data_IF_416573943959
#
_entry.id   IF_416573943959
#
_cell.length_a   1.000
_cell.length_b   1.000
_cell.length_c   1.000
_cell.angle_alpha   90.00
_cell.angle_beta   90.00
_cell.angle_gamma   90.00
#
_symmetry.space_group_name_H-M   'P 1'
#
loop_
_entity.id
_entity.type
_entity.pdbx_description
1 polymer ?
#
# COMPACT_ATOMS: atom_id res chain seq x y z
N UNK A 1 -53.51 -25.13 -37.66
CA UNK A 1 -52.02 -24.11 -36.54
C UNK A 1 -51.14 -25.27 -36.33
N UNK A 2 -49.87 -25.32 -36.75
CA UNK A 2 -49.36 -26.57 -37.22
C UNK A 2 -47.99 -26.84 -36.77
N UNK A 3 -48.36 -28.22 -36.25
CA UNK A 3 -47.40 -29.14 -35.58
C UNK A 3 -45.87 -29.01 -36.16
N UNK A 4 -45.48 -28.26 -37.38
CA UNK A 4 -44.26 -27.96 -37.93
C UNK A 4 -43.56 -27.03 -37.50
N UNK A 5 -44.15 -25.97 -36.43
CA UNK A 5 -44.14 -24.76 -36.09
C UNK A 5 -42.68 -25.19 -34.48
N UNK A 6 -43.85 -26.19 -33.69
CA UNK A 6 -43.02 -25.96 -32.19
C UNK A 6 -41.63 -26.99 -32.77
N UNK A 7 -41.28 -27.74 -33.33
CA UNK A 7 -40.32 -28.85 -33.67
C UNK A 7 -39.11 -27.73 -34.24
N UNK A 8 -39.59 -26.91 -34.67
CA UNK A 8 -38.48 -25.70 -35.67
C UNK A 8 -38.00 -25.12 -34.34
N UNK A 9 -38.92 -24.58 -33.74
CA UNK A 9 -38.62 -23.42 -32.28
C UNK A 9 -37.28 -24.19 -31.16
N UNK A 10 -37.70 -25.53 -30.93
CA UNK A 10 -37.12 -26.42 -29.96
C UNK A 10 -35.68 -27.06 -30.35
N UNK A 11 -35.99 -26.61 -32.03
CA UNK A 11 -34.22 -26.96 -32.58
C UNK A 11 -33.51 -25.86 -32.77
N UNK A 12 -34.02 -25.02 -32.49
CA UNK A 12 -33.38 -23.43 -32.79
C UNK A 12 -33.24 -22.30 -31.35
N UNK A 13 -33.81 -23.26 -30.38
CA UNK A 13 -33.26 -23.29 -28.68
C UNK A 13 -32.19 -23.55 -28.30
N UNK A 14 -32.37 -24.82 -29.15
CA UNK A 14 -30.66 -25.54 -28.53
C UNK A 14 -29.16 -25.38 -29.62
N UNK A 15 -29.44 -24.03 -30.10
CA UNK A 15 -28.36 -23.49 -30.98
C UNK A 15 -27.68 -21.84 -30.05
N UNK A 16 -28.77 -21.42 -29.17
CA UNK A 16 -27.94 -20.57 -28.35
C UNK A 16 -27.66 -20.76 -27.42
N UNK A 17 -26.37 -20.67 -27.11
CA UNK A 17 -25.39 -20.81 -25.79
C UNK A 17 -25.02 -22.54 -25.82
N UNK A 18 -23.66 -22.26 -26.49
CA UNK A 18 -22.75 -23.41 -25.33
C UNK A 18 -22.03 -21.90 -25.47
N UNK A 19 -22.17 -22.04 -23.76
CA UNK A 19 -21.13 -21.10 -23.25
C UNK A 19 -19.81 -21.82 -24.10
N UNK A 20 -19.17 -20.57 -24.78
CA UNK A 20 -17.55 -21.26 -24.94
C UNK A 20 -16.71 -21.90 -23.21
N UNK A 21 -17.48 -22.51 -23.25
CA UNK A 21 -16.31 -22.72 -21.52
C UNK A 21 -14.53 -22.48 -22.34
N UNK A 22 -14.51 -21.12 -21.34
CA UNK A 22 -13.36 -20.73 -21.60
C UNK A 22 -12.43 -21.90 -20.47
N UNK A 23 -11.39 -22.77 -21.23
CA UNK A 23 -11.08 -23.71 -20.54
C UNK A 23 -9.77 -22.93 -19.80
N UNK A 24 -10.20 -23.09 -18.58
CA UNK A 24 -9.15 -22.79 -17.34
C UNK A 24 -7.68 -22.54 -17.62
N UNK A 25 -6.96 -22.13 -17.54
CA UNK A 25 -5.76 -21.70 -17.53
C UNK A 25 -4.83 -22.98 -17.63
N UNK A 26 -3.60 -23.24 -18.42
CA UNK A 26 -2.97 -24.78 -17.89
C UNK A 26 -1.70 -23.90 -17.64
N UNK A 27 -1.19 -24.34 -16.45
CA UNK A 27 -0.04 -23.99 -15.66
C UNK A 27 0.98 -24.84 -15.89
N UNK A 28 2.41 -24.08 -17.00
CA UNK A 28 3.58 -25.05 -17.30
C UNK A 28 4.96 -24.04 -16.39
N UNK A 29 5.94 -24.50 -16.55
CA UNK A 29 7.30 -24.10 -16.05
C UNK A 29 8.01 -22.79 -17.43
N UNK A 30 6.79 -22.13 -17.23
CA UNK A 30 7.68 -20.58 -18.45
C UNK A 30 8.31 -20.37 -17.92
N UNK A 31 8.83 -19.65 -16.64
CA UNK A 31 9.83 -18.92 -16.37
C UNK A 31 10.73 -19.35 -15.12
N UNK A 32 11.45 -19.21 -15.79
CA UNK A 32 13.13 -19.66 -15.04
C UNK A 32 13.47 -19.03 -13.71
N UNK A 33 13.39 -17.68 -13.72
CA UNK A 33 13.49 -16.46 -12.54
C UNK A 33 12.48 -15.32 -12.74
N UNK A 34 13.00 -14.74 -11.72
CA UNK A 34 12.42 -13.28 -11.76
C UNK A 34 13.48 -12.26 -11.34
N UNK A 35 13.68 -11.13 -11.52
CA UNK A 35 14.48 -9.86 -11.22
C UNK A 35 13.42 -8.99 -11.08
N UNK A 36 14.91 -7.78 -10.63
CA UNK A 36 14.36 -6.59 -10.50
C UNK A 36 13.02 -5.66 -10.21
N UNK A 37 12.53 -6.76 -9.20
CA UNK A 37 11.29 -6.63 -8.43
C UNK A 37 11.05 -5.52 -7.69
N UNK A 38 10.35 -5.00 -7.90
CA UNK A 38 9.52 -3.16 -6.89
C UNK A 38 8.53 -3.27 -6.41
N UNK A 39 8.08 -2.69 -5.76
CA UNK A 39 6.62 -2.39 -5.15
C UNK A 39 6.84 -1.14 -4.55
N UNK A 40 6.09 0.38 -5.06
CA UNK A 40 6.76 1.66 -4.66
C UNK A 40 5.25 1.67 -4.36
N UNK A 41 4.92 3.13 -3.24
CA UNK A 41 4.00 3.62 -2.98
C UNK A 41 4.77 4.72 -3.54
N UNK A 42 3.67 5.34 -4.31
CA UNK A 42 3.53 6.92 -4.83
C UNK A 42 3.14 7.81 -3.65
N UNK A 43 3.12 9.19 -3.83
CA UNK A 43 2.52 10.03 -3.34
C UNK A 43 1.19 10.35 -3.47
N UNK A 44 0.65 9.90 -4.19
CA UNK A 44 -1.14 10.11 -4.03
C UNK A 44 -1.74 9.05 -3.40
N UNK A 45 -0.98 7.85 -2.72
CA UNK A 45 -1.45 6.50 -2.81
C UNK A 45 -1.41 5.67 -3.31
N UNK A 46 -1.18 5.95 -4.42
CA UNK A 46 -1.45 4.55 -5.90
C UNK A 46 -0.14 3.60 -5.37
N UNK A 47 -0.27 2.59 -6.00
CA UNK A 47 0.89 1.61 -6.01
C UNK A 47 1.29 1.10 -7.51
N UNK A 48 2.91 1.52 -7.46
CA UNK A 48 3.62 1.29 -8.65
C UNK A 48 4.10 -0.31 -8.16
N UNK A 49 3.84 -1.24 -9.49
CA UNK A 49 4.88 -2.41 -9.52
C UNK A 49 5.60 -2.83 -10.79
N UNK A 50 6.42 -3.18 -10.59
CA UNK A 50 7.41 -3.96 -11.92
C UNK A 50 8.47 -4.97 -11.17
N UNK A 51 8.62 -5.69 -12.38
CA UNK A 51 9.65 -6.81 -12.27
C UNK A 51 9.72 -7.34 -13.71
N UNK A 52 10.61 -8.59 -13.78
CA UNK A 52 11.45 -8.35 -15.17
C UNK A 52 11.52 -10.39 -14.74
N UNK A 53 10.46 -10.76 -15.80
CA UNK A 53 10.13 -12.57 -15.81
C UNK A 53 11.23 -13.16 -16.59
N UNK A 54 12.45 -14.15 -16.40
CA UNK A 54 13.14 -15.10 -17.17
C UNK A 54 12.48 -16.21 -17.78
N UNK A 55 11.92 -15.81 -19.04
CA UNK A 55 11.59 -17.06 -19.58
C UNK A 55 13.12 -18.05 -19.79
N UNK A 56 12.03 -19.54 -19.76
CA UNK A 56 12.95 -20.83 -19.89
C UNK A 56 13.27 -20.68 -21.20
N UNK A 57 14.42 -21.11 -21.85
CA UNK A 57 15.42 -20.83 -22.57
C UNK A 57 14.44 -22.29 -23.88
N UNK A 58 14.66 -21.37 -25.23
CA UNK A 58 13.80 -22.11 -26.57
C UNK A 58 12.54 -22.24 -26.62
N UNK A 59 11.67 -21.44 -25.41
CA UNK A 59 10.11 -21.42 -26.24
C UNK A 59 9.84 -20.97 -27.41
N UNK A 60 10.65 -20.15 -27.67
CA UNK A 60 10.45 -19.63 -29.41
C UNK A 60 11.04 -19.99 -30.36
N UNK A 61 12.04 -21.13 -30.27
CA UNK A 61 13.36 -21.94 -30.83
C UNK A 61 12.46 -22.56 -32.31
N UNK A 62 13.02 -22.88 -33.47
CA UNK A 62 12.26 -23.76 -33.98
C UNK A 62 12.29 -25.17 -33.99
N UNK A 63 13.43 -25.73 -33.29
CA UNK A 63 14.10 -27.15 -31.97
C UNK A 63 13.03 -26.38 -31.02
N UNK A 64 11.90 -26.94 -30.85
CA UNK A 64 11.14 -26.26 -29.23
C UNK A 64 11.05 -27.57 -28.67
N UNK A 65 11.91 -27.98 -27.57
CA UNK A 65 11.76 -29.18 -26.88
C UNK A 65 10.31 -29.46 -26.04
N UNK A 66 9.31 -28.45 -25.62
CA UNK A 66 8.57 -28.04 -24.83
C UNK A 66 6.86 -28.57 -25.84
N UNK A 67 7.43 -28.53 -26.78
CA UNK A 67 5.86 -29.23 -27.30
C UNK A 67 5.29 -30.62 -27.04
N UNK A 68 6.16 -31.42 -27.05
CA UNK A 68 5.55 -32.53 -26.11
C UNK A 68 4.73 -32.51 -24.96
N UNK A 69 5.25 -31.46 -24.22
CA UNK A 69 5.01 -31.20 -22.38
C UNK A 69 3.73 -30.53 -22.80
N UNK A 70 3.21 -29.16 -23.81
CA UNK A 70 2.54 -29.02 -24.22
C UNK A 70 1.04 -29.90 -24.63
N UNK A 71 1.11 -30.18 -25.78
CA UNK A 71 0.82 -31.64 -25.77
C UNK A 71 -0.09 -32.42 -24.86
N UNK A 72 0.80 -32.64 -24.15
CA UNK A 72 0.39 -33.46 -22.88
C UNK A 72 -0.39 -32.99 -22.19
N UNK A 73 0.00 -31.64 -21.87
CA UNK A 73 -0.77 -30.50 -20.89
C UNK A 73 -2.12 -30.10 -21.13
N UNK A 74 -2.38 -30.06 -22.52
CA UNK A 74 -3.84 -29.36 -22.80
C UNK A 74 -4.35 -30.65 -24.08
N UNK A 75 -3.59 -32.15 -23.72
CA UNK A 75 -4.76 -33.36 -23.97
C UNK A 75 -5.05 -33.48 -25.39
N UNK A 76 -3.97 -32.83 -26.33
CA UNK A 76 -3.99 -32.85 -28.07
C UNK A 76 -3.70 -34.43 -28.38
N UNK A 77 -3.72 -35.24 -29.05
CA UNK A 77 -3.27 -36.42 -30.17
C UNK A 77 -1.85 -35.62 -30.35
N UNK A 78 -1.05 -36.83 -30.67
CA UNK A 78 0.80 -36.40 -30.91
C UNK A 78 0.65 -36.03 -32.74
N UNK A 79 -0.30 -36.63 -33.54
CA UNK A 79 -0.52 -36.08 -35.21
C UNK A 79 -0.99 -34.25 -35.10
N UNK A 80 -0.86 -33.35 -34.16
CA UNK A 80 -1.54 -32.20 -34.06
C UNK A 80 -0.54 -31.46 -34.22
N UNK A 81 -0.52 -30.06 -34.77
CA UNK A 81 0.43 -29.04 -34.65
C UNK A 81 -0.12 -28.34 -33.55
N UNK A 82 0.78 -27.49 -32.85
CA UNK A 82 0.74 -26.95 -31.54
C UNK A 82 2.25 -25.71 -31.65
N UNK A 83 1.76 -24.33 -31.52
CA UNK A 83 2.50 -23.11 -31.52
C UNK A 83 2.55 -22.20 -30.55
N UNK A 84 3.51 -22.05 -29.79
CA UNK A 84 3.28 -20.97 -28.98
C UNK A 84 3.50 -19.38 -29.88
N UNK A 85 2.57 -18.67 -29.48
CA UNK A 85 2.79 -17.55 -30.19
C UNK A 85 3.29 -16.47 -29.91
N UNK A 86 4.91 -15.63 -30.32
CA UNK A 86 5.42 -14.70 -29.77
C UNK A 86 5.18 -13.71 -29.46
N UNK A 87 4.13 -12.99 -30.12
CA UNK A 87 3.64 -12.39 -30.20
C UNK A 87 2.05 -11.86 -29.28
N UNK A 88 1.71 -12.59 -28.52
CA UNK A 88 1.20 -13.04 -27.32
C UNK A 88 1.17 -13.28 -26.08
N UNK A 89 1.27 -12.24 -24.98
CA UNK A 89 1.70 -12.81 -23.73
C UNK A 89 0.26 -13.02 -22.76
N UNK A 90 0.55 -13.17 -21.70
CA UNK A 90 -0.62 -13.52 -20.83
C UNK A 90 0.30 -12.83 -19.09
N UNK A 91 -0.57 -11.62 -18.39
CA UNK A 91 -0.10 -11.51 -17.18
C UNK A 91 -1.62 -11.71 -16.55
N UNK A 92 -0.86 -12.64 -15.34
CA UNK A 92 -1.82 -12.88 -14.55
C UNK A 92 -1.42 -12.03 -13.02
N UNK A 93 -2.50 -11.62 -11.98
CA UNK A 93 -2.04 -10.76 -11.09
C UNK A 93 -2.85 -11.35 -9.64
N UNK A 94 -2.57 -11.57 -8.26
CA UNK A 94 -3.46 -12.03 -7.51
C UNK A 94 -3.00 -11.40 -6.68
N UNK A 95 -4.42 -11.02 -5.75
CA UNK A 95 -4.44 -9.99 -4.62
C UNK A 95 -4.68 -10.84 -3.51
N UNK A 96 -4.33 -10.52 -2.06
CA UNK A 96 -4.98 -11.07 -0.86
C UNK A 96 -5.17 -9.96 -0.01
N UNK A 97 -6.08 -10.21 0.99
CA UNK A 97 -6.19 -9.50 2.06
C UNK A 97 -5.63 -9.66 3.11
N UNK A 98 -5.69 -9.11 4.08
CA UNK A 98 -5.34 -9.28 5.50
C UNK A 98 -5.41 -10.60 6.01
N UNK A 99 -6.56 -11.12 5.74
CA UNK A 99 -6.69 -12.83 6.68
C UNK A 99 -6.15 -13.47 5.87
N UNK A 100 -5.55 -13.68 4.62
CA UNK A 100 -5.05 -14.50 3.58
C UNK A 100 -5.97 -14.79 2.27
N UNK A 101 -7.01 -14.49 2.50
CA UNK A 101 -7.58 -14.72 1.51
C UNK A 101 -7.94 -14.19 0.39
N UNK A 102 -8.10 -14.81 -1.15
CA UNK A 102 -8.18 -13.97 -2.19
C UNK A 102 -8.52 -12.43 -2.53
N UNK A 103 -8.64 -11.53 -2.71
CA UNK A 103 -9.27 -10.50 -2.57
C UNK A 103 -9.64 -10.01 -4.05
N UNK A 104 -10.78 -10.60 -4.21
CA UNK A 104 -11.90 -10.55 -5.23
C UNK A 104 -12.66 -9.07 -5.96
N UNK A 105 -12.47 -8.39 -5.21
CA UNK A 105 -12.89 -7.11 -5.03
C UNK A 105 -12.01 -6.37 -6.58
N UNK A 106 -10.77 -6.62 -6.20
CA UNK A 106 -9.52 -6.00 -7.27
C UNK A 106 -10.13 -6.34 -8.87
N UNK A 107 -10.41 -5.65 -9.91
CA UNK A 107 -10.07 -5.43 -10.88
C UNK A 107 -9.74 -4.77 -12.03
N UNK A 108 -9.60 -4.55 -13.09
CA UNK A 108 -8.46 -4.31 -14.45
C UNK A 108 -9.03 -3.07 -14.45
N UNK A 109 -9.92 -2.79 -13.45
CA UNK A 109 -10.30 -0.96 -13.76
C UNK A 109 -9.67 -0.33 -12.43
N UNK A 110 -9.00 -1.16 -11.46
CA UNK A 110 -8.32 -0.51 -10.39
C UNK A 110 -6.68 -0.30 -10.86
N UNK A 111 -6.58 -1.05 -12.03
CA UNK A 111 -5.11 -0.70 -12.43
C UNK A 111 -5.61 -0.21 -13.67
N UNK A 112 -3.85 0.61 -14.05
CA UNK A 112 -3.68 1.65 -15.04
C UNK A 112 -2.05 1.34 -15.31
N UNK A 113 -1.46 1.55 -16.78
CA UNK A 113 -0.64 1.82 -17.11
C UNK A 113 0.23 0.52 -17.07
N UNK A 114 -0.54 -0.75 -17.18
CA UNK A 114 -0.53 -2.00 -17.68
C UNK A 114 0.38 -1.91 -18.26
N UNK A 115 1.76 -2.62 -18.48
CA UNK A 115 2.86 -2.83 -19.61
C UNK A 115 3.73 -4.29 -19.93
N UNK A 116 3.83 -4.61 -20.82
CA UNK A 116 4.65 -5.87 -20.78
C UNK A 116 5.42 -4.99 -22.47
N UNK A 117 6.90 -5.45 -22.07
CA UNK A 117 8.04 -5.06 -22.61
C UNK A 117 7.51 -3.53 -23.65
N UNK A 118 6.90 -2.51 -22.82
CA UNK A 118 6.37 -1.13 -23.45
C UNK A 118 4.82 -1.52 -24.16
N UNK A 119 4.61 -2.65 -24.28
CA UNK A 119 3.38 -2.86 -24.86
C UNK A 119 2.38 -2.57 -24.08
N UNK A 120 1.15 -1.99 -24.63
CA UNK A 120 -0.28 -1.94 -23.87
C UNK A 120 -1.09 -3.30 -23.79
N UNK A 121 -2.14 -3.77 -22.53
CA UNK A 121 -2.43 -4.50 -22.50
C UNK A 121 -3.79 -4.71 -23.63
N UNK A 122 -4.23 -5.68 -24.44
CA UNK A 122 -5.35 -5.96 -25.46
C UNK A 122 -6.62 -5.55 -25.12
N UNK A 123 -7.23 -4.53 -24.33
CA UNK A 123 -8.42 -4.47 -24.17
C UNK A 123 -9.50 -4.95 -24.66
N UNK A 124 -10.15 -6.31 -23.46
CA UNK A 124 -10.82 -7.42 -23.76
C UNK A 124 -11.54 -7.85 -22.46
N UNK A 125 -11.00 -7.80 -21.12
CA UNK A 125 -11.15 -8.44 -20.29
C UNK A 125 -11.32 -8.09 -18.57
N UNK A 126 -11.99 -7.53 -17.91
CA UNK A 126 -12.39 -7.56 -16.69
C UNK A 126 -11.49 -8.58 -15.89
N UNK A 127 -11.06 -9.59 -16.28
CA UNK A 127 -10.15 -10.91 -15.36
C UNK A 127 -8.89 -10.06 -15.53
N UNK A 128 -8.49 -10.00 -14.50
CA UNK A 128 -7.05 -9.58 -14.07
C UNK A 128 -6.02 -10.85 -13.87
N UNK A 129 -6.81 -12.32 -14.04
CA UNK A 129 -5.59 -13.38 -14.29
C UNK A 129 -5.52 -13.68 -15.67
N UNK A 130 -6.28 -13.15 -16.90
CA UNK A 130 -5.60 -13.44 -17.92
C UNK A 130 -6.09 -12.09 -18.89
N UNK A 131 -4.48 -11.11 -18.08
CA UNK A 131 -4.53 -10.10 -19.05
C UNK A 131 -3.89 -10.13 -20.38
N UNK A 132 -4.08 -10.03 -21.43
CA UNK A 132 -3.59 -10.37 -22.76
C UNK A 132 -3.01 -9.23 -23.01
N UNK A 133 -2.04 -9.26 -23.85
CA UNK A 133 -1.11 -8.55 -24.81
C UNK A 133 -0.89 -8.79 -26.38
N UNK A 134 -1.48 -8.19 -26.90
CA UNK A 134 -1.39 -8.32 -28.50
C UNK A 134 -0.54 -7.64 -29.04
N UNK A 135 0.57 -7.67 -29.56
CA UNK A 135 1.55 -6.84 -30.11
C UNK A 135 2.05 -6.98 -31.85
N UNK A 136 2.74 -6.47 -32.16
CA UNK A 136 3.50 -6.40 -33.74
C UNK A 136 4.56 -7.28 -33.19
N UNK A 137 5.29 -8.37 -34.23
CA UNK A 137 6.36 -8.98 -34.24
C UNK A 137 7.52 -8.03 -33.78
N UNK A 138 8.05 -8.98 -32.81
CA UNK A 138 9.28 -7.81 -32.99
C UNK A 138 9.18 -7.09 -31.20
N UNK A 139 8.03 -7.15 -30.70
CA UNK A 139 7.87 -5.79 -29.59
C UNK A 139 8.42 -7.37 -28.23
N UNK A 140 7.97 -7.93 -28.09
CA UNK A 140 8.20 -8.81 -27.14
C UNK A 140 9.60 -9.79 -27.34
N UNK A 141 10.50 -9.67 -26.00
CA UNK A 141 11.86 -10.01 -26.13
C UNK A 141 11.13 -11.96 -26.00
N UNK A 142 12.02 -12.72 -26.33
CA UNK A 142 11.95 -13.76 -26.50
C UNK A 142 12.94 -14.78 -25.04
N UNK A 143 13.25 -13.85 -24.36
CA UNK A 143 14.41 -14.02 -23.08
C UNK A 143 14.03 -13.96 -21.76
N UNK A 144 13.31 -12.85 -22.11
CA UNK A 144 12.57 -12.32 -20.43
C UNK A 144 11.22 -11.19 -20.90
N UNK A 145 10.47 -11.05 -20.05
CA UNK A 145 9.15 -9.38 -20.08
C UNK A 145 9.79 -9.08 -18.57
N UNK A 146 9.82 -7.59 -19.35
CA UNK A 146 9.64 -6.48 -18.19
C UNK A 146 8.61 -6.00 -18.19
N UNK A 147 7.92 -6.53 -16.95
CA UNK A 147 6.29 -5.74 -16.80
C UNK A 147 6.24 -4.73 -15.56
N UNK A 148 5.50 -4.13 -15.72
CA UNK A 148 5.07 -3.09 -14.88
C UNK A 148 3.32 -2.88 -14.82
N UNK A 149 2.85 -1.87 -13.64
CA UNK A 149 1.38 -1.58 -13.63
C UNK A 149 1.75 -1.21 -12.34
N UNK A 150 0.35 -0.32 -12.67
CA UNK A 150 -0.25 1.02 -11.50
C UNK A 150 -1.56 0.62 -10.37
N UNK A 151 -1.69 0.06 -9.75
CA UNK A 151 -2.67 0.11 -8.53
C UNK A 151 -3.09 1.15 -8.06
N UNK A 152 -4.80 1.86 -8.64
CA UNK A 152 -4.77 2.90 -8.01
C UNK A 152 -5.49 3.42 -6.72
N UNK A 153 -4.92 4.36 -6.01
CA UNK A 153 -4.99 4.59 -4.48
C UNK A 153 -6.00 4.09 -3.95
N UNK A 154 -5.89 3.94 -2.69
CA UNK A 154 -6.58 3.17 -1.45
C UNK A 154 -7.29 1.62 -1.84
N UNK A 155 -6.88 1.53 -2.61
CA UNK A 155 -7.29 0.02 -3.51
C UNK A 155 -6.70 -1.04 -2.56
N UNK A 156 -5.51 -1.25 -2.59
CA UNK A 156 -4.89 -2.38 -1.44
C UNK A 156 -4.97 -1.60 -0.13
N UNK A 157 -5.09 -2.34 1.34
CA UNK A 157 -4.92 -1.66 2.52
C UNK A 157 -3.87 -2.48 3.03
N UNK A 158 -3.26 -3.82 1.97
CA UNK A 158 -2.58 -4.46 2.73
C UNK A 158 -1.68 -5.04 1.25
N UNK A 159 -0.51 -4.73 1.30
CA UNK A 159 0.04 -4.90 -0.29
C UNK A 159 0.42 -6.57 -0.39
N UNK A 160 -0.56 -7.39 -0.55
CA UNK A 160 0.06 -8.79 -0.75
C UNK A 160 -0.67 -9.23 -2.46
N UNK A 161 0.59 -8.90 -3.01
CA UNK A 161 0.66 -9.12 -4.84
C UNK A 161 1.44 -10.57 -5.23
N UNK A 162 0.86 -11.29 -5.83
CA UNK A 162 1.09 -12.47 -6.39
C UNK A 162 0.98 -12.00 -8.14
N UNK A 163 1.98 -12.15 -9.17
CA UNK A 163 2.18 -11.83 -10.31
C UNK A 163 2.56 -13.43 -11.13
N UNK A 164 2.08 -13.78 -12.47
CA UNK A 164 2.45 -15.01 -12.67
C UNK A 164 2.78 -14.38 -14.43
N UNK A 165 3.08 -14.90 -15.31
CA UNK A 165 3.43 -14.70 -16.62
C UNK A 165 3.16 -15.45 -17.80
N UNK A 166 2.68 -15.56 -18.78
CA UNK A 166 2.90 -16.79 -20.11
C UNK A 166 2.31 -16.25 -21.35
N UNK A 167 1.99 -16.83 -22.26
CA UNK A 167 1.14 -16.99 -23.71
C UNK A 167 0.41 -17.66 -24.22
N UNK A 168 0.29 -17.84 -25.13
CA UNK A 168 -0.70 -17.95 -25.64
C UNK A 168 -0.62 -19.13 -27.02
N UNK A 169 -1.02 -20.75 -26.56
CA UNK A 169 -0.72 -22.12 -27.34
C UNK A 169 -1.69 -21.76 -28.53
N UNK A 170 -1.64 -21.86 -29.53
CA UNK A 170 -2.44 -22.02 -30.93
C UNK A 170 -2.17 -23.62 -31.56
N UNK A 171 -3.74 -24.23 -31.46
CA UNK A 171 -3.90 -25.40 -32.39
C UNK A 171 -5.34 -24.94 -33.32
N UNK A 172 -4.46 -24.50 -34.76
CA UNK A 172 -5.05 -24.29 -35.55
C UNK A 172 -6.13 -23.01 -35.47
N UNK A 173 -7.07 -22.73 -35.34
CA UNK A 173 -8.39 -21.96 -34.61
C UNK A 173 -8.28 -21.76 -33.49
N UNK A 174 -7.74 -22.88 -32.55
CA UNK A 174 -7.91 -22.57 -30.85
C UNK A 174 -7.23 -22.13 -30.43
N UNK A 175 -7.34 -21.37 -29.29
CA UNK A 175 -6.22 -20.57 -28.27
C UNK A 175 -6.43 -21.30 -27.09
N UNK A 176 -5.61 -21.64 -26.75
CA UNK A 176 -5.23 -21.92 -24.90
C UNK A 176 -3.99 -21.00 -24.10
N UNK A 177 -4.98 -20.85 -22.88
CA UNK A 177 -3.81 -19.87 -22.03
C UNK A 177 -2.70 -20.90 -21.63
N UNK A 178 -1.45 -20.58 -21.46
CA UNK A 178 -0.56 -21.29 -20.64
C UNK A 178 -0.08 -20.12 -19.66
N UNK A 179 -0.32 -20.33 -18.48
CA UNK A 179 0.52 -19.32 -17.74
C UNK A 179 1.70 -20.53 -16.75
N UNK A 180 2.93 -19.72 -16.17
CA UNK A 180 3.52 -20.23 -15.74
C UNK A 180 3.41 -20.68 -14.34
N UNK A 181 3.51 -21.89 -13.99
CA UNK A 181 3.27 -22.54 -12.88
C UNK A 181 4.58 -21.86 -11.73
N UNK A 182 5.47 -21.42 -11.96
CA UNK A 182 6.26 -20.50 -10.72
C UNK A 182 5.88 -19.20 -11.23
N UNK A 183 5.16 -18.68 -9.97
CA UNK A 183 4.81 -16.88 -9.96
C UNK A 183 5.98 -16.39 -8.93
N UNK A 184 5.83 -15.49 -8.69
CA UNK A 184 6.34 -14.02 -8.30
C UNK A 184 5.61 -13.52 -7.02
N UNK A 185 6.12 -13.25 -5.93
CA UNK A 185 5.55 -12.16 -5.00
C UNK A 185 7.22 -11.18 -4.63
N UNK A 186 6.37 -10.22 -4.11
CA UNK A 186 7.20 -9.10 -3.30
C UNK A 186 7.31 -9.45 -1.69
N UNK A 187 8.81 -9.12 -1.34
CA UNK A 187 9.17 -10.17 0.29
C UNK A 187 8.81 -8.67 0.83
N UNK A 188 9.13 -8.56 2.12
CA UNK A 188 8.80 -7.60 2.62
C UNK A 188 9.13 -6.06 2.46
N UNK A 189 9.82 -5.87 2.37
CA UNK A 189 10.65 -4.93 1.43
C UNK A 189 9.95 -4.12 0.29
N UNK A 190 9.41 -5.08 -0.67
CA UNK A 190 9.11 -4.41 -2.12
C UNK A 190 9.89 -4.71 -3.18
N UNK A 191 11.38 -4.96 -2.74
CA UNK A 191 12.38 -5.14 -3.49
C UNK A 191 12.96 -6.53 -4.36
N UNK A 192 12.22 -7.41 -3.44
CA UNK A 192 12.99 -8.59 -3.49
C UNK A 192 12.09 -9.51 -3.89
N UNK A 193 11.95 -10.79 -5.03
CA UNK A 193 11.13 -11.43 -5.90
C UNK A 193 11.47 -12.87 -4.81
N UNK A 194 10.09 -13.16 -4.70
CA UNK A 194 10.07 -14.25 -3.67
C UNK A 194 8.94 -15.47 -4.99
N UNK A 195 9.57 -16.50 -4.35
CA UNK A 195 8.60 -17.86 -5.28
C UNK A 195 7.21 -17.58 -4.66
N UNK A 196 6.17 -17.71 -5.76
CA UNK A 196 4.67 -17.73 -5.21
C UNK A 196 3.90 -18.67 -6.18
N UNK A 197 3.03 -19.57 -5.97
CA UNK A 197 2.35 -20.69 -6.24
C UNK A 197 1.22 -20.06 -6.48
N UNK A 198 1.01 -19.53 -7.88
CA UNK A 198 -0.86 -19.03 -8.41
C UNK A 198 -1.34 -20.40 -8.29
N UNK A 199 -1.19 -21.61 -7.78
CA UNK A 199 -2.69 -22.57 -7.01
C UNK A 199 -2.65 -22.79 -6.30
N UNK A 200 -1.61 -22.52 -5.24
CA UNK A 200 -1.55 -22.82 -4.18
C UNK A 200 -2.69 -22.35 -3.53
N UNK A 201 -3.20 -20.88 -3.30
CA UNK A 201 -3.85 -20.37 -2.98
C UNK A 201 -3.75 -19.82 -1.87
N UNK A 202 -2.44 -19.61 -1.41
CA UNK A 202 -2.06 -19.23 0.10
C UNK A 202 -1.56 -17.85 -0.36
N UNK A 203 -1.56 -16.72 0.65
CA UNK A 203 -1.16 -14.97 0.50
C UNK A 203 -0.01 -15.11 0.73
N UNK A 204 0.96 -14.40 0.06
CA UNK A 204 2.42 -14.15 0.25
C UNK A 204 2.53 -12.82 1.49
N UNK A 205 4.04 -12.99 1.98
CA UNK A 205 4.23 -12.16 2.60
C UNK A 205 3.55 -10.57 2.10
N UNK A 206 3.28 -9.68 3.51
CA UNK A 206 3.04 -8.59 2.67
C UNK A 206 4.22 -7.67 3.22
N UNK A 207 4.28 -6.78 1.74
CA UNK A 207 5.19 -5.42 1.70
C UNK A 207 4.91 -4.89 2.72
N UNK A 208 5.79 -4.14 3.34
CA UNK A 208 5.88 -3.48 4.59
C UNK A 208 6.53 -1.81 4.46
N UNK A 209 5.58 -0.86 4.30
CA UNK A 209 5.96 0.42 4.38
C UNK A 209 6.03 1.06 5.25
N UNK A 210 7.07 1.97 5.36
CA UNK A 210 7.48 2.75 6.84
C UNK A 210 6.48 4.11 6.33
N UNK A 211 6.01 4.17 7.71
CA UNK A 211 4.88 5.29 8.02
C UNK A 211 5.79 6.69 7.72
N UNK A 212 5.10 7.37 6.25
CA UNK A 212 6.08 8.90 6.26
C UNK A 212 4.94 9.75 7.07
N UNK A 213 5.71 10.45 7.66
CA UNK A 213 4.90 11.01 9.12
C UNK A 213 4.76 12.32 8.51
N UNK A 214 3.77 13.46 8.69
CA UNK A 214 3.50 14.84 8.63
C UNK A 214 2.99 15.61 9.53
N UNK A 215 3.68 16.47 10.08
CA UNK A 215 2.48 17.35 10.92
C UNK A 215 1.49 18.20 10.90
N UNK A 216 0.80 18.32 10.95
CA UNK A 216 -0.80 19.53 10.65
C UNK A 216 -0.64 20.72 12.02
N UNK A 217 0.14 20.88 12.91
CA UNK A 217 0.16 21.45 13.68
C UNK A 217 0.43 22.34 13.13
N UNK A 218 -0.15 23.76 13.07
CA UNK A 218 0.09 25.28 13.23
C UNK A 218 0.34 26.00 14.73
N UNK A 219 1.13 26.77 14.67
CA UNK A 219 1.58 27.78 16.03
C UNK A 219 0.93 27.59 16.95
N UNK A 220 0.59 27.58 17.93
CA UNK A 220 0.03 27.34 19.59
C UNK A 220 -0.37 28.72 20.47
N UNK A 221 -1.05 29.60 19.58
CA UNK A 221 -1.33 31.03 19.83
C UNK A 221 -1.98 30.89 21.66
N UNK A 222 -1.33 31.52 22.86
CA UNK A 222 -1.99 31.52 23.77
C UNK A 222 -2.98 33.00 23.90
N UNK A 223 -3.78 33.18 24.60
CA UNK A 223 -4.39 34.36 24.80
C UNK A 223 -3.50 34.99 25.57
N UNK A 224 -4.22 36.44 25.97
CA UNK A 224 -3.13 37.21 26.88
C UNK A 224 -3.71 36.72 28.30
N UNK A 225 -2.68 36.63 28.84
CA UNK A 225 -2.70 35.96 30.36
C UNK A 225 -2.64 37.50 31.50
N UNK A 226 -3.50 37.90 32.64
CA UNK A 226 -3.14 38.49 33.71
C UNK A 226 -1.87 38.20 34.11
N UNK A 227 -1.09 39.18 34.45
CA UNK A 227 0.58 38.65 35.36
C UNK A 227 0.45 38.42 36.75
N UNK A 228 -0.71 39.03 37.71
CA UNK A 228 -0.92 38.84 38.72
C UNK A 228 -1.46 37.46 39.34
N UNK A 229 -2.36 36.91 38.32
CA UNK A 229 -3.19 35.76 38.23
C UNK A 229 -2.34 34.80 38.27
N UNK A 230 -0.73 34.99 37.17
CA UNK A 230 -0.19 34.00 37.13
C UNK A 230 0.98 33.68 37.94
N UNK A 231 1.09 35.03 38.85
CA UNK A 231 1.52 35.27 39.81
C UNK A 231 1.52 34.25 41.11
N UNK A 232 -0.16 34.73 41.23
CA UNK A 232 -0.56 34.03 42.69
C UNK A 232 -1.20 32.94 42.20
N UNK A 233 -1.14 32.14 41.30
CA UNK A 233 -1.41 30.17 41.42
C UNK A 233 -0.62 29.81 40.96
N UNK A 234 0.92 30.14 40.79
CA UNK A 234 1.81 29.59 41.04
C UNK A 234 3.00 29.78 42.25
N UNK A 235 2.38 30.72 43.59
CA UNK A 235 3.16 30.64 44.48
C UNK A 235 2.84 29.14 45.63
N UNK A 236 2.28 28.27 45.23
CA UNK A 236 1.95 26.87 45.72
C UNK A 236 1.98 25.93 44.72
N UNK A 237 3.03 26.19 43.19
CA UNK A 237 3.41 25.04 42.89
C UNK A 237 2.11 24.59 41.61
N UNK A 238 1.21 25.23 42.08
CA UNK A 238 -0.38 24.75 41.24
C UNK A 238 -0.17 24.44 39.97
N UNK A 239 0.39 25.71 39.43
CA UNK A 239 0.39 26.55 37.97
C UNK A 239 -1.02 26.74 37.61
N UNK A 240 -1.09 27.28 36.60
CA UNK A 240 -2.53 28.20 36.09
C UNK A 240 -2.42 28.21 34.32
N UNK A 241 -3.60 27.36 33.98
CA UNK A 241 -4.19 26.93 32.79
C UNK A 241 -4.11 27.70 32.12
N UNK A 242 -3.53 28.20 30.85
CA UNK A 242 -3.33 28.89 29.95
C UNK A 242 -4.43 28.54 28.55
N UNK A 243 -5.27 29.74 28.39
CA UNK A 243 -6.77 29.49 26.82
C UNK A 243 -5.47 29.90 25.50
N UNK A 244 -6.01 29.10 25.08
CA UNK A 244 -5.39 28.88 23.62
C UNK A 244 -6.70 29.73 22.56
N UNK A 245 -6.17 30.54 22.07
CA UNK A 245 -6.94 31.03 20.67
C UNK A 245 -7.20 29.83 19.94
N UNK A 246 -8.76 29.96 18.86
CA UNK A 246 -8.98 28.82 18.44
C UNK A 246 -8.64 27.40 18.87
N UNK A 247 -8.98 27.08 19.94
CA UNK A 247 -8.60 25.48 20.66
C UNK A 247 -8.72 24.17 19.95
N UNK A 248 -10.25 24.31 19.30
CA UNK A 248 -10.13 23.81 18.44
C UNK A 248 -9.59 23.10 16.91
N UNK A 249 -9.05 24.70 16.81
CA UNK A 249 -8.14 24.37 15.36
C UNK A 249 -6.30 24.13 15.38
N UNK A 250 -6.46 23.93 16.69
CA UNK A 250 -5.15 23.99 17.00
C UNK A 250 -4.70 22.69 17.47
N UNK A 251 -5.06 21.59 16.93
CA UNK A 251 -4.80 20.44 17.93
C UNK A 251 -3.26 20.02 17.09
N UNK A 252 -2.90 19.25 18.10
CA UNK A 252 -1.93 18.40 17.48
C UNK A 252 -2.05 17.26 16.58
N UNK A 253 -1.93 17.15 15.46
CA UNK A 253 -2.05 16.10 14.37
C UNK A 253 -0.94 15.79 13.73
N UNK A 254 -0.50 14.22 13.86
CA UNK A 254 0.37 13.48 12.73
C UNK A 254 -0.56 12.66 12.14
N UNK A 255 0.00 12.96 10.89
CA UNK A 255 -0.52 12.39 9.75
C UNK A 255 0.21 11.40 9.25
N UNK A 256 -0.32 10.61 8.90
CA UNK A 256 0.51 9.00 8.23
C UNK A 256 -0.30 8.05 7.40
N UNK A 257 0.63 7.54 5.99
CA UNK A 257 -0.25 6.91 5.44
C UNK A 257 -0.10 5.76 6.20
N UNK A 258 -1.26 4.81 6.55
CA UNK A 258 -1.33 3.74 7.01
C UNK A 258 -1.46 2.04 6.13
N UNK A 259 -1.18 2.31 4.90
CA UNK A 259 -1.14 0.86 4.20
C UNK A 259 -0.49 0.69 3.83
N UNK A 260 -0.09 -0.80 4.12
CA UNK A 260 1.24 -1.68 4.87
C UNK A 260 2.19 -1.20 5.73
N UNK A 261 1.67 -0.58 6.79
CA UNK A 261 1.97 -0.12 8.04
C UNK A 261 2.20 -1.63 9.09
N UNK A 262 2.97 -1.95 9.66
CA UNK A 262 3.23 -2.35 10.34
C UNK A 262 2.91 -2.45 11.60
N UNK A 263 1.90 -3.61 12.94
CA UNK A 263 1.54 -2.93 14.02
C UNK A 263 2.68 -3.12 14.71
N UNK A 264 3.47 -1.43 14.37
CA UNK A 264 4.60 -1.37 15.39
C UNK A 264 4.35 -0.37 16.47
N UNK A 265 4.67 -0.28 17.78
CA UNK A 265 4.41 0.63 18.86
C UNK A 265 5.56 1.85 18.45
N UNK A 266 5.07 2.97 18.32
CA UNK A 266 5.59 4.20 18.23
C UNK A 266 5.67 4.56 19.39
N UNK A 267 6.86 5.29 20.02
CA UNK A 267 7.43 6.62 20.80
C UNK A 267 7.22 8.11 20.17
N UNK A 268 6.66 8.80 21.01
CA UNK A 268 6.53 10.37 20.65
C UNK A 268 7.29 11.10 21.73
N UNK A 269 8.11 11.78 21.60
CA UNK A 269 8.73 13.03 22.55
C UNK A 269 8.72 14.35 21.74
N UNK A 270 8.88 14.92 22.78
CA UNK A 270 9.30 16.38 22.42
C UNK A 270 10.32 16.80 23.15
N UNK A 271 11.10 18.10 22.62
CA UNK A 271 12.16 18.99 22.71
C UNK A 271 12.00 20.07 22.49
N UNK A 272 12.19 21.10 23.41
CA UNK A 272 11.91 22.62 23.20
C UNK A 272 13.67 23.45 22.56
N UNK A 273 13.20 24.54 21.90
CA UNK A 273 14.56 25.44 21.79
C UNK A 273 15.05 26.34 22.58
N UNK A 274 13.96 26.44 23.80
CA UNK A 274 14.46 27.25 24.79
C UNK A 274 15.23 26.34 26.03
N UNK A 275 15.14 25.53 26.02
CA UNK A 275 15.84 24.48 27.07
C UNK A 275 14.34 23.98 28.39
N UNK A 276 14.83 23.17 29.39
CA UNK A 276 14.25 22.73 29.91
C UNK A 276 14.70 23.57 31.40
N UNK A 277 13.48 23.40 32.40
CA UNK A 277 14.20 24.45 33.85
C UNK A 277 15.11 23.45 34.73
N UNK A 278 15.54 23.97 35.76
CA UNK A 278 16.42 23.39 36.49
C UNK A 278 16.02 22.44 36.80
N UNK A 279 14.76 21.84 37.13
CA UNK A 279 14.07 20.89 37.65
C UNK A 279 13.53 19.94 36.58
N UNK A 280 14.10 20.21 35.82
CA UNK A 280 13.84 19.56 34.76
C UNK A 280 12.50 19.02 34.38
N UNK A 281 11.38 19.32 34.91
CA UNK A 281 9.85 19.13 34.89
C UNK A 281 9.40 20.15 33.87
N UNK A 282 9.75 21.35 33.32
CA UNK A 282 9.17 22.23 32.39
C UNK A 282 10.00 22.44 31.69
N UNK A 283 9.19 22.94 30.24
CA UNK A 283 9.75 23.80 29.41
C UNK A 283 9.73 25.38 29.48
N UNK A 284 10.44 26.07 28.62
CA UNK A 284 10.52 27.50 29.13
C UNK A 284 9.95 28.17 27.99
N UNK A 285 9.11 29.36 27.94
CA UNK A 285 8.75 30.05 27.35
C UNK A 285 9.89 31.44 27.54
N UNK A 286 10.28 31.97 26.69
CA UNK A 286 11.16 33.14 26.50
C UNK A 286 10.51 34.57 25.84
N UNK A 287 11.09 35.56 26.89
CA UNK A 287 10.87 37.06 26.22
C UNK A 287 12.28 37.91 26.77
N UNK A 288 13.51 37.69 26.02
CA UNK A 288 14.89 38.15 26.06
C UNK A 288 15.12 37.21 27.33
N UNK A 289 15.70 37.92 28.59
CA UNK A 289 15.80 37.41 29.49
C UNK A 289 15.16 36.72 30.63
N UNK A 290 13.54 36.82 30.19
CA UNK A 290 12.73 36.67 31.41
C UNK A 290 11.83 35.69 30.89
N UNK A 291 12.09 34.42 31.97
CA UNK A 291 10.80 32.97 31.75
C UNK A 291 10.12 33.05 32.22
N UNK A 292 9.06 32.32 31.98
CA UNK A 292 7.90 31.75 31.99
C UNK A 292 7.86 30.37 31.78
N UNK A 293 7.75 29.30 33.00
CA UNK A 293 7.83 28.16 32.95
C UNK A 293 6.84 27.31 32.42
N UNK A 294 6.73 25.94 31.53
CA UNK A 294 5.49 25.68 31.52
C UNK A 294 5.22 24.11 30.97
N UNK A 295 4.49 23.52 30.84
CA UNK A 295 4.12 21.94 30.72
C UNK A 295 2.92 22.17 30.04
N UNK A 296 3.11 21.00 28.89
CA UNK A 296 2.03 20.72 27.68
C UNK A 296 1.68 19.24 28.24
N UNK A 297 0.06 19.50 28.10
CA UNK A 297 -0.50 18.01 28.23
C UNK A 297 -1.70 17.72 27.35
N UNK A 298 -1.39 16.82 26.33
CA UNK A 298 -1.69 16.33 24.86
C UNK A 298 -3.15 15.46 25.21
N UNK A 299 -4.14 15.77 24.89
CA UNK A 299 -5.41 14.99 25.42
C UNK A 299 -5.85 14.30 24.34
N UNK A 300 -5.59 12.54 24.53
CA UNK A 300 -6.56 11.81 23.62
C UNK A 300 -7.89 12.09 23.04
N UNK A 301 -8.61 12.08 22.38
CA UNK A 301 -9.96 11.73 21.92
C UNK A 301 -10.56 10.29 22.84
N UNK A 302 -11.82 10.68 23.59
CA UNK A 302 -12.40 9.10 23.81
C UNK A 302 -11.67 8.34 24.38
N UNK A 303 -9.96 8.80 25.13
CA UNK A 303 -9.88 7.87 26.04
C UNK A 303 -9.54 8.20 27.46
N UNK A 304 -9.74 8.70 28.31
CA UNK A 304 -9.11 9.12 29.53
C UNK A 304 -7.47 8.98 29.59
N UNK A 305 -6.48 9.07 28.83
CA UNK A 305 -5.36 8.91 29.08
C UNK A 305 -4.46 10.24 28.12
N UNK A 306 -3.53 11.28 28.81
CA UNK A 306 -2.78 12.44 28.93
C UNK A 306 -1.68 11.70 28.98
N UNK A 307 -0.69 13.02 28.15
CA UNK A 307 0.57 12.85 27.67
C UNK A 307 1.29 14.21 28.39
N UNK A 308 1.85 13.99 28.93
CA UNK A 308 2.52 14.91 29.80
C UNK A 308 3.83 15.43 29.63
N UNK A 309 4.43 16.23 28.80
CA UNK A 309 5.58 17.10 28.17
C UNK A 309 6.04 17.76 29.12
N UNK A 310 7.75 18.22 29.94
CA UNK A 310 8.94 17.23 29.31
C UNK A 310 8.70 15.45 29.66
N UNK A 311 8.38 15.46 30.73
CA UNK A 311 8.29 14.15 31.63
C UNK A 311 8.48 13.04 30.99
N UNK A 312 6.99 12.53 30.02
CA UNK A 312 6.41 11.55 29.38
C UNK A 312 7.01 11.16 27.58
N UNK A 313 6.84 9.81 27.18
CA UNK A 313 7.12 9.22 26.47
C UNK A 313 5.61 8.28 25.98
N UNK A 314 5.46 9.20 25.02
CA UNK A 314 3.52 8.78 24.52
C UNK A 314 4.41 7.38 24.05
N UNK A 315 3.81 6.41 24.29
CA UNK A 315 4.10 4.80 23.47
C UNK A 315 2.47 4.22 22.64
N UNK A 316 2.44 4.59 21.41
CA UNK A 316 1.31 3.71 21.00
C UNK A 316 1.20 3.10 19.95
N UNK A 317 0.62 2.48 19.35
CA UNK A 317 0.35 1.73 18.04
C UNK A 317 -0.18 2.93 17.52
N UNK A 318 -0.02 2.60 15.75
CA UNK A 318 -0.33 3.55 14.69
C UNK A 318 -1.93 3.13 14.53
N UNK A 319 -3.32 3.68 14.71
CA UNK A 319 -4.51 3.65 14.38
C UNK A 319 -3.99 2.94 13.09
N UNK A 320 -4.79 2.00 12.82
CA UNK A 320 -5.18 0.62 11.31
C UNK A 320 -6.46 1.91 10.84
N UNK A 321 -6.31 2.16 9.18
CA UNK A 321 -7.24 2.47 8.34
C UNK A 321 -7.19 4.57 8.79
N UNK A 322 -6.25 4.74 9.82
CA UNK A 322 -6.68 5.90 9.91
C UNK A 322 -5.79 6.51 9.05
N UNK A 323 -5.77 8.06 9.07
CA UNK A 323 -4.83 8.80 8.25
C UNK A 323 -4.58 10.31 8.88
N UNK A 324 -4.38 9.99 10.21
CA UNK A 324 -4.09 10.89 11.42
C UNK A 324 -4.67 10.33 12.63
N UNK A 325 -3.15 11.11 13.76
CA UNK A 325 -3.79 10.90 14.76
C UNK A 325 -3.76 12.37 15.62
N UNK A 326 -4.38 12.73 16.48
CA UNK A 326 -5.14 13.89 16.89
C UNK A 326 -4.83 14.08 18.47
N UNK A 327 -4.10 15.24 19.28
CA UNK A 327 -4.44 15.67 20.14
C UNK A 327 -5.11 16.80 20.42
N UNK A 328 -5.83 17.04 21.71
CA UNK A 328 -5.99 18.62 22.01
C UNK A 328 -4.86 19.06 23.21
N UNK A 329 -4.09 19.83 23.11
CA UNK A 329 -3.10 20.25 23.60
C UNK A 329 -3.55 21.26 24.79
N UNK A 330 -3.43 20.57 26.13
CA UNK A 330 -3.26 21.63 27.43
C UNK A 330 -2.41 22.18 27.46
N UNK A 331 -2.21 23.71 27.73
CA UNK A 331 -0.58 24.75 28.54
C UNK A 331 -0.96 24.79 29.93
N UNK A 332 -0.30 24.66 30.97
CA UNK A 332 -0.22 25.22 32.24
C UNK A 332 1.26 25.87 32.47
N UNK A 333 1.18 26.88 32.77
CA UNK A 333 2.15 28.11 33.17
C UNK A 333 2.89 27.98 34.84
N UNK A 334 3.52 28.62 34.79
CA UNK A 334 4.47 28.40 36.17
C UNK A 334 5.61 29.69 36.08
N UNK A 335 5.08 30.48 36.78
CA UNK A 335 6.05 31.41 37.31
C UNK A 335 7.67 31.37 37.20
N UNK A 336 8.46 31.99 37.14
CA UNK A 336 9.44 32.07 37.69
C UNK A 336 10.12 33.90 38.22
N UNK A 337 11.14 33.62 39.11
CA UNK A 337 11.50 34.80 39.91
C UNK A 337 12.06 36.08 38.34
N UNK A 338 11.83 35.70 37.12
CA UNK A 338 12.19 36.77 36.44
C UNK A 338 11.16 37.13 35.27
N UNK A 339 9.75 35.94 35.70
CA UNK A 339 8.45 36.82 34.89
C UNK A 339 8.31 37.87 35.28
N UNK A 340 7.68 38.87 34.02
CA UNK A 340 7.22 40.00 34.05
C UNK A 340 6.69 39.79 32.59
N UNK A 341 5.88 41.09 32.42
CA UNK A 341 4.98 41.76 31.01
C UNK A 341 6.04 41.41 29.98
N UNK A 342 5.11 40.64 28.90
CA UNK A 342 6.56 40.54 27.79
C UNK A 342 5.69 39.99 26.83
N UNK A 343 6.24 39.57 25.70
CA UNK A 343 5.65 38.40 24.59
C UNK A 343 7.16 37.25 24.56
N UNK A 344 6.16 36.14 25.51
CA UNK A 344 6.60 35.01 25.39
C UNK A 344 6.52 34.23 24.14
N UNK A 345 7.70 33.29 23.75
CA UNK A 345 7.19 32.42 22.48
C UNK A 345 8.68 30.95 22.77
N UNK A 346 8.33 29.66 22.42
CA UNK A 346 9.25 28.44 22.75
C UNK A 346 8.91 27.77 20.86
N UNK A 347 9.79 26.86 20.97
CA UNK A 347 8.99 25.64 19.54
C UNK A 347 9.80 24.82 20.40
N UNK A 348 8.43 23.70 20.17
CA UNK A 348 8.73 22.47 20.90
C UNK A 348 9.14 21.63 18.87
N UNK A 349 9.58 20.55 19.13
CA UNK A 349 10.22 19.50 18.16
C UNK A 349 9.81 18.42 18.59
N UNK A 350 8.65 17.65 17.76
CA UNK A 350 8.31 16.52 18.10
C UNK A 350 9.33 15.52 17.20
N UNK A 351 9.63 14.56 17.82
CA UNK A 351 10.74 12.91 17.20
C UNK A 351 9.68 12.01 17.42
N UNK A 352 9.29 10.92 15.99
CA UNK A 352 8.36 9.98 16.18
C UNK A 352 9.25 8.55 16.08
N UNK A 353 9.32 7.89 16.78
CA UNK A 353 10.45 6.49 16.49
C UNK A 353 9.85 5.80 17.09
N UNK A 354 9.86 4.56 15.10
CA UNK A 354 9.13 2.78 15.80
C UNK A 354 10.37 2.38 16.86
N UNK A 355 9.40 1.33 17.80
CA UNK A 355 9.93 0.13 18.76
C UNK A 355 10.53 -0.97 18.18
N UNK A 356 11.36 -1.37 18.04
CA UNK A 356 11.95 -2.37 17.67
C UNK A 356 11.62 -4.18 18.57
#
# INVERSE_FOLDING_TARGET
MNIKSKKLLLILMLFIMQPIAMANPSFYPYIKNYSNCSVTVLEDSSIAVSFRAHLVNDLFSDVNPHIEQWKQLIKIPDDESIKLIPHHAILSLYFYNYNGEENHSINIRNISNIFLDGANSSHASNNIKEIKFDSSPGTFSHTHYDVSFTIAANTLKNIRIGATVGGVLNRGEQQYSLLSSKGLSFGSTGKQCEIFDPQAGVAPEAVKIDPKFRLSSARWQLKPLDLDLLLDNTANGAGLDASLENAENNRFCIHYQSMGVRPVLHRIQANNLNGLSADRNHFQLKDKDKIINYQVILMTEGINYAFFLPEDNYINYLKKDAEKMCWTPKIKLFSTNTTDKGSYSDTLNFTITPLA
#
